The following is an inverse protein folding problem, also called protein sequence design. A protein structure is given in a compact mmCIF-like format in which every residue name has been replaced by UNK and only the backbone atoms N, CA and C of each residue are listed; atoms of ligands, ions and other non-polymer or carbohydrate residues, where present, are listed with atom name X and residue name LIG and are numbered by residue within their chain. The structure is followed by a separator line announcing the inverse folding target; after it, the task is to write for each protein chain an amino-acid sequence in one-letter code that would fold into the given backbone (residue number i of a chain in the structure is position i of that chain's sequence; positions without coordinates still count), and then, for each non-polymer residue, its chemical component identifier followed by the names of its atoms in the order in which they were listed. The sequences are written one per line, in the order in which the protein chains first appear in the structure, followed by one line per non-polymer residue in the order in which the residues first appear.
data_IF_293058854514
#
_entry.id   IF_293058854514
#
_cell.length_a   1.000
_cell.length_b   1.000
_cell.length_c   1.000
_cell.angle_alpha   90.00
_cell.angle_beta   90.00
_cell.angle_gamma   90.00
#
_symmetry.space_group_name_H-M   'P 1'
#
loop_
_entity.id
_entity.type
_entity.pdbx_description
1 polymer ?
#
# COMPACT_ATOMS: atom_id res chain seq x y z
N UNK A 1 -9.48 -9.52 -11.05
CA UNK A 1 -7.92 -9.42 -10.75
C UNK A 1 -7.47 -8.01 -11.19
N UNK A 2 -6.81 -7.52 -10.11
CA UNK A 2 -5.98 -5.79 -10.32
C UNK A 2 -4.61 -6.66 -11.30
N UNK A 3 -4.54 -5.49 -12.17
CA UNK A 3 -3.19 -5.72 -12.47
C UNK A 3 -1.87 -5.39 -11.66
N UNK A 4 -0.86 -5.77 -11.57
CA UNK A 4 0.01 -5.56 -10.99
C UNK A 4 0.69 -3.68 -11.48
N UNK A 5 0.69 -3.02 -12.10
CA UNK A 5 1.01 -1.90 -12.42
C UNK A 5 -0.01 -0.82 -11.79
N UNK A 6 -1.71 -1.32 -11.32
CA UNK A 6 -2.29 -0.62 -10.24
C UNK A 6 -1.88 -0.55 -8.84
N UNK A 7 -1.79 -1.69 -8.64
CA UNK A 7 -0.87 -2.02 -7.26
C UNK A 7 0.18 -1.24 -7.11
N UNK A 8 1.36 -0.81 -7.98
CA UNK A 8 1.86 0.06 -7.57
C UNK A 8 1.48 1.64 -7.65
N UNK A 9 0.26 1.92 -8.59
CA UNK A 9 -0.09 3.07 -8.58
C UNK A 9 -0.27 3.45 -7.32
N UNK A 10 -1.36 2.66 -6.74
CA UNK A 10 -2.12 3.24 -5.84
C UNK A 10 -0.99 3.24 -4.20
N UNK A 11 0.47 2.01 -4.81
CA UNK A 11 1.03 2.65 -3.26
C UNK A 11 1.53 3.76 -3.60
N UNK A 12 1.89 4.38 -4.44
CA UNK A 12 2.25 5.49 -4.78
C UNK A 12 1.26 6.51 -4.18
N UNK A 13 0.39 6.15 -4.79
CA UNK A 13 -0.36 7.27 -4.19
C UNK A 13 -0.77 7.30 -2.98
N UNK A 14 -0.80 6.40 -2.14
CA UNK A 14 -0.98 6.16 -0.61
C UNK A 14 0.45 6.54 0.07
N UNK A 15 1.41 6.87 -0.57
CA UNK A 15 2.63 7.11 0.06
C UNK A 15 2.69 8.68 -0.32
N UNK A 16 2.59 9.39 -1.20
CA UNK A 16 2.11 10.95 -1.54
C UNK A 16 1.01 11.22 -0.47
N UNK A 17 0.11 10.86 -0.25
CA UNK A 17 -0.92 11.09 0.47
C UNK A 17 -0.49 11.17 2.14
N UNK A 18 -0.10 10.01 2.52
CA UNK A 18 0.24 9.80 3.77
C UNK A 18 1.26 9.53 4.18
N UNK A 19 2.36 9.40 3.33
CA UNK A 19 3.98 9.66 4.43
C UNK A 19 4.04 8.52 4.82
N UNK A 20 4.92 8.44 5.70
CA UNK A 20 5.76 7.66 7.13
C UNK A 20 3.96 6.47 7.22
N UNK A 21 2.64 7.08 7.43
CA UNK A 21 1.24 6.20 7.48
C UNK A 21 0.34 5.92 6.46
N UNK A 22 1.55 5.54 5.56
CA UNK A 22 0.62 5.21 4.14
C UNK A 22 0.60 3.44 4.91
N UNK A 23 1.91 2.86 5.45
CA UNK A 23 1.57 1.49 5.78
C UNK A 23 0.06 1.30 7.01
N UNK A 24 0.17 1.98 7.67
CA UNK A 24 -0.93 2.04 8.63
C UNK A 24 -2.29 2.52 7.85
N UNK A 25 -2.67 3.12 7.30
CA UNK A 25 -3.67 3.75 6.53
C UNK A 25 -3.77 2.36 5.94
N UNK A 26 -2.87 1.69 5.13
CA UNK A 26 -2.99 0.61 4.01
C UNK A 26 -3.62 -1.01 4.85
N UNK A 27 -3.64 -0.87 5.99
CA UNK A 27 -3.69 -1.99 7.22
C UNK A 27 -5.01 -1.57 7.96
N UNK A 28 -5.27 -0.41 7.97
CA UNK A 28 -6.41 -0.17 8.07
C UNK A 28 -7.59 -0.75 7.35
N UNK A 29 -6.97 0.08 6.20
CA UNK A 29 -8.05 -0.77 4.81
C UNK A 29 -8.58 -2.27 4.92
N UNK A 30 -7.57 -2.55 5.28
CA UNK A 30 -7.33 -4.39 4.82
C UNK A 30 -7.87 -4.87 6.56
N UNK A 31 -8.36 -4.10 7.60
CA UNK A 31 -8.77 -4.63 8.50
C UNK A 31 -10.51 -4.19 8.20
N UNK A 32 -10.98 -3.22 7.64
CA UNK A 32 -12.34 -2.73 7.30
C UNK A 32 -12.84 -4.04 6.32
N UNK A 33 -12.28 -4.53 5.07
CA UNK A 33 -12.70 -5.51 4.32
C UNK A 33 -12.51 -6.66 4.90
N UNK A 34 -11.59 -7.11 6.04
CA UNK A 34 -11.83 -7.97 6.48
C UNK A 34 -13.13 -8.87 7.38
N UNK A 35 -13.79 -7.30 8.15
CA UNK A 35 -14.55 -7.21 8.94
C UNK A 35 -16.11 -7.22 7.86
N UNK A 36 -15.18 -6.94 6.74
CA UNK A 36 -16.96 -7.28 5.61
C UNK A 36 -16.49 -8.99 5.23
N UNK A 37 -15.96 -9.62 5.27
CA UNK A 37 -15.57 -10.62 4.50
C UNK A 37 -15.01 -10.59 3.46
N UNK A 38 -14.92 -9.81 2.99
CA UNK A 38 -13.73 -9.42 1.23
C UNK A 38 -12.86 -9.59 1.28
N UNK A 39 -12.51 -10.84 1.29
CA UNK A 39 -11.17 -11.30 1.62
C UNK A 39 -10.25 -11.55 0.06
N UNK A 40 -10.97 -11.35 -1.20
CA UNK A 40 -10.67 -10.60 -2.06
C UNK A 40 -9.93 -9.61 -2.05
N UNK A 41 -10.80 -8.26 -1.45
CA UNK A 41 -10.43 -7.65 -1.06
C UNK A 41 -9.23 -6.89 -0.21
N UNK A 42 -9.21 -7.64 0.91
CA UNK A 42 -7.95 -7.64 2.18
C UNK A 42 -6.68 -8.58 1.13
N UNK A 43 -6.81 -9.56 0.63
CA UNK A 43 -5.86 -9.98 0.00
C UNK A 43 -4.90 -8.46 -1.41
N UNK A 44 -5.74 -7.90 -1.86
CA UNK A 44 -5.42 -6.76 -2.90
C UNK A 44 -5.06 -5.99 -1.28
N UNK A 45 -5.31 -5.84 -0.38
CA UNK A 45 -4.65 -4.52 0.26
C UNK A 45 -3.50 -5.16 0.92
N UNK A 46 -2.90 -6.15 1.38
CA UNK A 46 -2.11 -6.93 1.46
C UNK A 46 -1.27 -6.66 0.38
N UNK A 47 -1.27 -6.44 -0.83
CA UNK A 47 -0.13 -6.56 -1.74
C UNK A 47 -0.09 -5.04 -2.00
N UNK A 48 -0.82 -3.83 -1.88
CA UNK A 48 -0.75 -3.02 -1.78
C UNK A 48 0.15 -2.65 -0.59
N UNK A 49 -0.01 -2.52 0.42
CA UNK A 49 1.20 -2.53 1.59
C UNK A 49 2.46 -3.13 1.41
N UNK A 50 2.46 -4.31 1.09
CA UNK A 50 3.67 -4.32 0.70
C UNK A 50 4.74 -3.78 -0.22
N UNK A 51 4.20 -3.33 -1.42
CA UNK A 51 4.47 -2.18 -2.25
C UNK A 51 4.62 -0.91 -2.18
N UNK A 52 3.80 -0.58 -0.69
CA UNK A 52 4.35 0.97 0.00
C UNK A 52 5.39 0.50 0.47
N UNK A 53 5.63 -0.66 1.20
CA UNK A 53 7.25 -1.07 1.71
C UNK A 53 7.79 -0.80 0.92
N UNK A 54 7.94 -1.68 0.26
CA UNK A 54 9.26 -1.28 -1.51
C UNK A 54 9.40 -0.25 -1.63
N UNK A 55 8.73 0.52 -1.78
CA UNK A 55 8.46 1.94 -2.33
C UNK A 55 9.77 2.83 -1.64
N UNK A 56 9.06 2.57 -0.49
CA UNK A 56 9.46 3.23 0.76
C UNK A 56 11.11 2.89 0.95
N UNK A 57 11.68 1.69 1.04
CA UNK A 57 12.63 1.45 1.21
C UNK A 57 13.69 1.68 -0.13
N UNK A 58 12.97 1.86 -1.41
CA UNK A 58 14.06 1.79 -2.64
C UNK A 58 14.01 3.07 -3.16
N UNK A 59 13.34 3.99 -2.53
CA UNK A 59 13.24 5.31 -2.58
C UNK A 59 14.45 6.04 -2.02
N UNK A 60 15.26 6.57 -2.25
CA UNK A 60 16.27 6.93 -1.70
C UNK A 60 16.09 8.07 -1.19
N UNK A 61 15.23 8.66 -0.54
CA UNK A 61 15.22 9.17 0.29
C UNK A 61 16.38 10.66 -0.45
N UNK A 62 16.22 11.07 -0.49
CA UNK A 62 17.01 11.26 -0.95
C UNK A 62 18.14 11.78 -0.32
N UNK A 63 18.86 10.94 -0.25
CA UNK A 63 18.93 10.92 0.67
C UNK A 63 20.74 10.81 -0.11
N UNK A 64 20.24 11.59 -0.35
CA UNK A 64 20.94 11.85 -0.53
C UNK A 64 21.13 12.82 -1.12
N UNK A 65 20.79 13.22 -0.66
CA UNK A 65 21.21 13.60 -1.41
C UNK A 65 21.66 14.55 -1.18
#
# INVERSE_FOLDING_TARGET
MIPEIDIWRVANLMLTRYGDAARAEGAKRAEELAADADLAGVAVWLRIIDAIGQLAMTTPIGSVH
#
